data_IF_017598322108
#
_entry.id   IF_017598322108
#
_cell.length_a   1.000
_cell.length_b   1.000
_cell.length_c   1.000
_cell.angle_alpha   90.00
_cell.angle_beta   90.00
_cell.angle_gamma   90.00
#
_symmetry.space_group_name_H-M   'P 1'
#
loop_
_entity.id
_entity.type
_entity.pdbx_description
1 polymer ?
#
# COMPACT_ATOMS: atom_id res chain seq x y z
N UNK A 1 -14.13 -25.96 24.44
CA UNK A 1 -14.85 -26.75 22.94
C UNK A 1 -15.55 -26.25 21.85
N UNK A 2 -14.60 -26.46 20.43
CA UNK A 2 -15.02 -26.31 19.07
C UNK A 2 -16.14 -26.62 18.95
N UNK A 3 -17.57 -25.62 18.67
CA UNK A 3 -18.36 -26.44 17.64
C UNK A 3 -18.04 -26.41 16.70
N UNK A 4 -18.41 -27.84 16.00
CA UNK A 4 -17.63 -28.52 14.68
C UNK A 4 -19.37 -27.92 13.87
N UNK A 5 -19.17 -26.72 13.41
CA UNK A 5 -20.18 -26.53 12.54
C UNK A 5 -20.31 -27.76 11.07
N UNK A 6 -21.79 -27.81 10.82
CA UNK A 6 -21.80 -29.41 9.64
C UNK A 6 -21.27 -28.26 8.52
N UNK A 7 -19.96 -28.55 8.14
CA UNK A 7 -19.50 -28.62 6.73
C UNK A 7 -20.33 -28.74 5.85
N UNK A 8 -21.20 -28.28 5.35
CA UNK A 8 -21.98 -28.23 3.78
C UNK A 8 -20.88 -28.79 2.67
N UNK A 9 -21.68 -29.86 2.50
CA UNK A 9 -21.03 -30.96 1.25
C UNK A 9 -20.38 -29.86 0.57
N UNK A 10 -19.17 -29.79 -0.03
CA UNK A 10 -18.40 -28.98 -1.14
C UNK A 10 -19.78 -29.71 -2.07
N UNK A 11 -20.30 -28.85 -2.86
CA UNK A 11 -21.26 -29.07 -4.33
C UNK A 11 -20.32 -29.37 -5.24
N UNK A 12 -19.69 -31.16 -5.40
CA UNK A 12 -18.95 -31.15 -6.44
C UNK A 12 -18.88 -30.66 -7.68
N UNK A 13 -19.65 -30.06 -8.39
CA UNK A 13 -20.05 -28.95 -9.43
C UNK A 13 -19.71 -27.50 -9.68
N UNK A 14 -18.98 -27.38 -8.47
CA UNK A 14 -18.01 -25.94 -8.80
C UNK A 14 -16.60 -26.04 -8.16
N UNK A 15 -15.41 -25.37 -9.47
CA UNK A 15 -14.48 -24.95 -9.11
C UNK A 15 -14.10 -23.71 -7.74
N UNK A 16 -15.20 -22.89 -7.55
CA UNK A 16 -15.17 -21.80 -6.65
C UNK A 16 -15.48 -22.19 -5.93
N UNK A 17 -15.01 -21.59 -4.32
CA UNK A 17 -15.51 -22.22 -3.22
C UNK A 17 -16.61 -21.39 -2.72
N UNK A 18 -17.11 -22.27 -2.07
CA UNK A 18 -19.12 -21.83 -1.75
C UNK A 18 -18.80 -20.33 -0.76
N UNK A 19 -19.82 -19.26 -0.48
CA UNK A 19 -19.53 -17.77 0.04
C UNK A 19 -19.07 -18.42 1.18
N UNK A 20 -18.48 -17.71 2.14
CA UNK A 20 -18.12 -17.69 4.07
C UNK A 20 -19.58 -17.56 4.52
N UNK A 21 -19.31 -18.92 5.46
CA UNK A 21 -21.15 -18.96 6.37
C UNK A 21 -21.27 -17.84 6.55
N UNK A 22 -21.08 -17.00 7.43
CA UNK A 22 -21.67 -15.35 7.75
C UNK A 22 -22.56 -14.55 7.09
N UNK A 23 -22.33 -15.19 5.55
CA UNK A 23 -23.21 -14.41 4.57
C UNK A 23 -24.84 -14.52 5.34
N UNK A 24 -24.86 -15.65 5.85
CA UNK A 24 -26.56 -15.96 5.99
C UNK A 24 -27.16 -15.38 7.42
N UNK A 25 -25.72 -14.38 8.03
CA UNK A 25 -26.51 -13.51 9.56
C UNK A 25 -26.89 -12.11 8.81
N UNK A 26 -26.47 -11.94 7.34
CA UNK A 26 -26.99 -10.98 7.10
C UNK A 26 -28.65 -10.49 6.08
N UNK A 27 -29.72 -10.42 7.81
CA UNK A 27 -30.61 -10.35 7.47
C UNK A 27 -31.17 -9.41 7.68
N UNK A 28 -32.20 -8.51 6.96
CA UNK A 28 -32.83 -7.37 6.81
C UNK A 28 -33.20 -6.95 8.75
N UNK A 29 -33.56 -7.73 9.16
CA UNK A 29 -34.43 -7.63 10.97
C UNK A 29 -33.01 -7.60 11.88
N UNK A 30 -31.70 -8.22 11.36
CA UNK A 30 -30.59 -7.83 12.45
C UNK A 30 -29.52 -6.68 11.64
N UNK A 31 -29.73 -6.68 10.48
CA UNK A 31 -29.03 -4.85 9.98
C UNK A 31 -30.26 -3.86 9.94
N UNK A 32 -31.38 -4.37 10.59
CA UNK A 32 -31.79 -2.64 11.27
C UNK A 32 -31.57 -2.61 12.75
N UNK A 33 -31.12 -4.01 13.12
CA UNK A 33 -30.78 -4.17 14.94
C UNK A 33 -29.94 -3.70 15.39
N UNK A 34 -28.85 -3.73 14.42
CA UNK A 34 -26.94 -3.16 14.43
C UNK A 34 -27.25 -1.48 14.01
N UNK A 35 -28.18 -1.71 13.51
CA UNK A 35 -28.02 0.32 12.93
C UNK A 35 -28.68 0.57 14.07
N UNK A 36 -29.38 0.30 14.94
CA UNK A 36 -30.12 0.98 16.24
C UNK A 36 -29.18 1.06 17.24
N UNK A 37 -28.23 -0.07 17.05
CA UNK A 37 -27.29 -0.32 18.23
C UNK A 37 -26.22 0.92 18.14
N UNK A 38 -25.80 1.05 16.56
CA UNK A 38 -25.03 1.77 16.13
C UNK A 38 -25.37 3.13 16.57
N UNK A 39 -26.45 3.89 16.22
CA UNK A 39 -27.19 4.83 17.00
C UNK A 39 -27.43 5.44 18.47
N UNK A 40 -27.63 4.39 18.69
CA UNK A 40 -27.92 4.61 20.40
C UNK A 40 -25.96 4.64 21.21
N UNK A 41 -25.65 3.93 20.53
CA UNK A 41 -23.90 4.38 20.78
C UNK A 41 -23.42 5.72 20.54
N UNK A 42 -23.78 6.02 19.28
CA UNK A 42 -23.32 7.55 19.02
C UNK A 42 -23.88 8.70 19.67
N UNK A 43 -25.27 8.62 19.74
CA UNK A 43 -25.51 9.42 21.38
C UNK A 43 -25.18 9.25 22.14
N UNK A 44 -24.74 7.76 22.93
CA UNK A 44 -24.18 7.57 23.92
C UNK A 44 -22.90 8.16 24.61
N UNK A 45 -21.91 8.21 23.49
CA UNK A 45 -20.34 8.68 23.41
C UNK A 45 -20.25 10.17 22.84
N UNK A 46 -21.07 11.05 22.48
CA UNK A 46 -21.01 12.40 22.12
C UNK A 46 -20.25 12.96 20.83
N UNK A 47 -19.58 11.50 20.57
CA UNK A 47 -18.37 11.44 19.18
C UNK A 47 -19.09 11.98 18.31
N UNK A 48 -19.30 13.03 17.65
CA UNK A 48 -20.29 13.34 16.81
C UNK A 48 -19.11 14.37 16.04
N UNK A 49 -17.36 14.63 16.24
CA UNK A 49 -16.54 15.13 15.79
C UNK A 49 -15.22 15.03 16.14
N UNK A 50 -14.31 14.00 15.33
CA UNK A 50 -12.90 13.75 15.41
C UNK A 50 -12.04 13.10 15.70
N UNK A 51 -12.67 11.45 14.81
CA UNK A 51 -11.56 10.29 14.18
C UNK A 51 -12.47 10.15 13.26
N UNK A 52 -11.22 10.24 11.76
CA UNK A 52 -11.80 9.34 10.88
C UNK A 52 -13.07 8.74 10.43
N UNK A 53 -14.37 9.50 9.71
CA UNK A 53 -15.28 9.03 8.99
C UNK A 53 -15.39 8.02 8.39
N UNK A 54 -14.50 7.31 8.25
CA UNK A 54 -13.98 5.84 7.48
C UNK A 54 -13.92 4.93 8.25
N UNK A 55 -13.54 5.38 9.79
CA UNK A 55 -13.61 3.93 10.82
C UNK A 55 -14.52 3.49 11.26
N UNK A 56 -15.09 1.98 11.26
CA UNK A 56 -16.05 1.70 11.75
C UNK A 56 -16.16 1.32 13.17
N UNK A 57 -17.39 2.44 13.96
CA UNK A 57 -17.30 2.59 14.87
C UNK A 57 -17.70 0.81 15.81
N UNK A 58 -16.79 0.35 16.10
CA UNK A 58 -16.94 -0.67 17.13
C UNK A 58 -17.68 -0.97 18.44
N UNK A 59 -18.96 -1.83 18.23
CA UNK A 59 -19.52 -1.90 19.55
C UNK A 59 -19.03 -3.08 20.77
N UNK A 60 -18.72 -2.23 21.72
CA UNK A 60 -18.04 -3.83 22.82
C UNK A 60 -18.43 -4.75 23.23
N UNK A 61 -19.99 -4.49 23.39
CA UNK A 61 -20.67 -5.60 23.78
C UNK A 61 -21.84 -6.22 22.95
N UNK A 62 -21.42 -6.62 21.41
CA UNK A 62 -21.98 -6.73 20.71
C UNK A 62 -22.67 -8.57 20.62
N UNK A 63 -23.43 -8.78 20.74
CA UNK A 63 -24.49 -10.12 20.63
C UNK A 63 -24.01 -11.13 19.59
N UNK A 64 -23.55 -12.36 19.74
CA UNK A 64 -23.24 -13.41 18.58
C UNK A 64 -23.46 -13.52 18.02
N UNK A 65 -25.10 -13.21 17.47
CA UNK A 65 -25.90 -13.49 16.83
C UNK A 65 -25.52 -12.34 15.38
N UNK A 66 -24.85 -11.50 16.10
CA UNK A 66 -24.44 -9.93 15.48
C UNK A 66 -23.21 -10.06 15.10
N UNK A 67 -22.52 -10.28 15.74
CA UNK A 67 -20.91 -10.69 15.70
C UNK A 67 -20.40 -10.31 13.93
N UNK A 68 -20.86 -11.26 13.23
CA UNK A 68 -20.91 -10.89 12.12
C UNK A 68 -21.24 -9.83 11.08
N UNK A 69 -21.97 -8.99 11.52
CA UNK A 69 -21.90 -7.80 10.74
C UNK A 69 -21.16 -6.84 11.37
N UNK A 70 -20.19 -7.10 12.32
CA UNK A 70 -19.37 -5.95 12.24
C UNK A 70 -18.12 -6.17 11.57
N UNK A 71 -17.56 -5.31 11.27
CA UNK A 71 -16.36 -5.80 10.38
C UNK A 71 -15.02 -6.05 11.55
N UNK A 72 -14.60 -7.17 10.75
CA UNK A 72 -13.38 -7.76 12.13
C UNK A 72 -12.22 -6.45 12.49
N UNK A 73 -11.51 -6.67 13.52
CA UNK A 73 -10.61 -5.81 14.28
C UNK A 73 -9.57 -6.00 13.09
N UNK A 74 -8.88 -4.90 12.77
CA UNK A 74 -7.31 -4.46 12.05
C UNK A 74 -6.32 -5.94 12.59
N UNK A 75 -5.53 -6.64 11.71
CA UNK A 75 -4.49 -7.83 12.58
C UNK A 75 -3.81 -7.15 13.61
N UNK A 76 -3.63 -7.48 14.66
CA UNK A 76 -2.70 -7.14 15.33
C UNK A 76 -1.81 -6.93 15.45
N UNK A 77 -0.70 -8.11 14.53
CA UNK A 77 0.46 -7.93 14.13
C UNK A 77 0.67 -6.74 12.43
N UNK A 78 -0.54 -6.10 12.64
CA UNK A 78 -0.26 -5.22 11.40
C UNK A 78 0.40 -5.46 10.00
N UNK A 79 0.07 -6.94 9.83
CA UNK A 79 0.17 -7.53 8.70
C UNK A 79 -0.82 -8.23 7.91
N UNK A 80 -1.30 -8.87 6.84
CA UNK A 80 -1.91 -9.23 5.99
C UNK A 80 -1.30 -9.48 4.54
N UNK A 81 -2.13 -10.44 4.64
CA UNK A 81 -1.69 -11.47 2.67
C UNK A 81 -2.79 -11.40 1.78
N UNK A 82 -2.24 -10.43 0.98
CA UNK A 82 -3.11 -10.11 -0.12
C UNK A 82 -2.07 -11.07 -1.72
N UNK A 83 -3.07 -11.74 -2.22
CA UNK A 83 -2.63 -13.04 -3.27
C UNK A 83 -0.88 -13.44 -3.36
N UNK A 84 -1.15 -13.54 -2.16
CA UNK A 84 0.45 -14.72 -1.80
C UNK A 84 1.58 -13.36 -1.33
N UNK A 85 1.59 -11.95 -1.20
CA UNK A 85 2.15 -10.73 -0.82
C UNK A 85 1.74 -10.69 0.46
N UNK A 86 2.75 -10.25 1.31
CA UNK A 86 2.38 -9.63 2.69
C UNK A 86 2.96 -8.45 2.70
N UNK A 87 1.32 -7.62 3.71
CA UNK A 87 1.57 -6.18 3.26
C UNK A 87 1.55 -5.92 4.85
N UNK A 88 2.10 -4.52 5.43
CA UNK A 88 2.41 -4.21 6.20
C UNK A 88 1.16 -2.88 6.66
N UNK A 89 0.66 -2.38 8.11
CA UNK A 89 0.28 -1.26 8.27
C UNK A 89 0.94 0.04 8.29
N UNK A 90 1.90 -0.55 8.82
CA UNK A 90 2.91 0.45 8.67
C UNK A 90 3.73 0.63 7.10
N UNK A 91 3.24 1.67 6.39
CA UNK A 91 3.81 1.48 5.09
C UNK A 91 5.37 2.39 5.16
N UNK A 92 6.12 1.34 5.30
CA UNK A 92 7.60 1.72 5.55
C UNK A 92 8.30 0.79 4.88
N UNK A 93 8.80 1.18 3.82
CA UNK A 93 10.07 0.77 2.93
C UNK A 93 10.94 -0.04 3.67
N UNK A 94 10.93 -1.21 3.50
CA UNK A 94 12.04 -2.24 3.72
C UNK A 94 13.66 -1.70 3.58
N UNK A 95 14.92 -0.99 4.21
CA UNK A 95 16.03 -1.19 3.67
C UNK A 95 16.61 -1.97 3.21
N UNK A 96 17.57 -1.38 2.26
CA UNK A 96 18.45 -2.04 1.54
C UNK A 96 19.51 -3.29 2.37
N UNK A 97 19.58 -2.93 3.51
CA UNK A 97 20.92 -3.53 4.64
C UNK A 97 19.92 -4.78 5.36
N UNK A 98 18.25 -4.82 5.36
CA UNK A 98 17.69 -5.71 5.79
C UNK A 98 16.96 -6.61 4.84
N UNK A 99 17.46 -6.49 3.56
CA UNK A 99 17.46 -7.28 2.82
C UNK A 99 18.97 -7.84 2.67
N UNK A 100 20.06 -7.92 3.14
CA UNK A 100 21.13 -8.43 2.48
C UNK A 100 21.79 -7.64 1.21
N UNK A 101 21.44 -6.40 0.56
CA UNK A 101 21.37 -5.78 -0.22
C UNK A 101 22.98 -4.52 0.18
N UNK A 102 23.86 -4.45 -0.45
CA UNK A 102 24.64 -3.48 -0.66
C UNK A 102 24.11 -2.44 -0.88
N UNK A 103 23.93 -1.39 0.02
CA UNK A 103 23.37 0.09 -0.32
C UNK A 103 24.34 0.95 -1.11
N UNK A 104 24.39 1.40 -2.07
CA UNK A 104 25.58 1.76 -2.93
C UNK A 104 25.67 3.27 -2.88
N UNK A 105 24.16 3.84 -2.49
CA UNK A 105 24.12 5.43 -2.44
C UNK A 105 24.45 6.08 -1.08
N UNK A 106 24.21 4.99 0.13
CA UNK A 106 24.87 5.61 1.58
C UNK A 106 26.38 5.35 1.40
N UNK A 107 27.04 4.78 0.60
CA UNK A 107 28.30 4.84 0.83
C UNK A 107 29.55 6.60 0.61
N UNK A 108 28.53 6.99 0.12
CA UNK A 108 28.99 8.24 -0.26
C UNK A 108 28.68 9.86 1.28
N UNK A 109 29.43 10.46 1.39
CA UNK A 109 29.77 11.60 2.23
C UNK A 109 28.54 12.42 2.36
N UNK A 110 27.41 12.30 2.71
CA UNK A 110 26.35 13.78 3.48
C UNK A 110 25.39 13.16 3.96
N UNK A 111 25.41 13.57 4.90
CA UNK A 111 24.74 13.83 6.39
C UNK A 111 23.58 15.28 6.21
N UNK A 112 23.02 15.51 5.24
CA UNK A 112 22.02 16.89 5.43
C UNK A 112 20.78 16.65 4.84
N UNK A 113 19.72 16.67 5.28
CA UNK A 113 18.47 15.71 5.35
C UNK A 113 17.54 17.02 4.59
N UNK A 114 17.99 18.16 3.98
CA UNK A 114 17.34 19.09 3.15
C UNK A 114 17.96 19.39 1.83
N UNK A 115 18.87 18.59 1.05
CA UNK A 115 19.43 18.79 -0.21
C UNK A 115 19.28 17.14 -0.44
N UNK A 116 18.81 16.63 -0.21
CA UNK A 116 18.05 14.84 -0.51
C UNK A 116 17.49 14.76 -1.84
N UNK A 117 16.84 15.49 -2.62
CA UNK A 117 16.11 15.75 -3.77
C UNK A 117 16.76 15.62 -4.51
N UNK A 118 17.71 16.69 -4.68
CA UNK A 118 18.79 16.58 -6.02
C UNK A 118 19.69 15.97 -6.08
N UNK A 119 20.31 15.11 -4.82
CA UNK A 119 21.14 14.28 -5.18
C UNK A 119 20.64 12.82 -5.50
N UNK A 120 19.15 12.47 -5.18
CA UNK A 120 18.96 11.17 -5.34
C UNK A 120 18.69 11.14 -6.98
N UNK A 121 18.22 12.37 -8.09
CA UNK A 121 18.16 12.17 -8.73
C UNK A 121 19.86 11.76 -9.43
N UNK A 122 20.72 12.90 -9.10
CA UNK A 122 22.16 12.33 -9.18
C UNK A 122 22.67 10.47 -8.96
N UNK A 123 22.52 10.42 -7.94
CA UNK A 123 22.84 9.23 -7.79
C UNK A 123 22.07 8.00 -8.66
N UNK A 124 20.81 8.66 -9.06
CA UNK A 124 19.86 7.90 -10.27
C UNK A 124 20.66 7.60 -11.62
N UNK A 125 21.11 8.57 -11.68
CA UNK A 125 22.09 8.89 -13.32
C UNK A 125 23.03 7.94 -13.07
N UNK A 126 24.01 8.12 -11.61
CA UNK A 126 25.37 7.62 -11.43
C UNK A 126 25.11 5.71 -11.82
N UNK A 127 23.76 5.55 -11.13
CA UNK A 127 23.37 3.88 -11.58
C UNK A 127 23.35 3.46 -12.66
N UNK A 128 22.67 4.35 -12.83
CA UNK A 128 22.05 4.21 -14.43
C UNK A 128 23.03 4.03 -15.47
N UNK A 129 24.11 4.94 -15.41
CA UNK A 129 25.49 4.74 -16.04
C UNK A 129 26.40 3.69 -15.43
N UNK A 130 26.71 3.05 -14.05
CA UNK A 130 26.83 2.36 -14.09
C UNK A 130 26.43 0.38 -14.03
N UNK A 131 25.00 0.64 -14.45
CA UNK A 131 24.00 0.04 -15.12
C UNK A 131 24.40 -0.80 -16.55
N UNK A 132 24.79 0.30 -17.10
CA UNK A 132 25.03 0.57 -18.55
C UNK A 132 26.77 0.00 -19.12
N UNK A 133 27.28 0.20 -18.20
CA UNK A 133 28.80 -0.31 -17.99
C UNK A 133 29.04 -1.81 -17.44
N UNK A 134 28.07 -1.98 -16.47
CA UNK A 134 28.17 -3.85 -16.27
C UNK A 134 27.74 -4.60 -17.38
N UNK A 135 26.36 -4.18 -18.18
CA UNK A 135 25.70 -4.18 -19.19
C UNK A 135 26.72 -4.69 -20.87
N UNK A 136 27.71 -3.52 -20.93
CA UNK A 136 28.73 -3.55 -21.87
C UNK A 136 29.89 -4.78 -21.48
N UNK A 137 30.18 -4.87 -19.86
CA UNK A 137 31.29 -5.62 -19.40
C UNK A 137 30.43 -6.96 -19.47
N UNK A 138 29.43 -7.07 -19.47
CA UNK A 138 28.74 -8.33 -19.40
C UNK A 138 28.64 -8.93 -20.71
N UNK A 139 28.20 -8.09 -21.86
CA UNK A 139 28.22 -9.07 -22.87
C UNK A 139 29.30 -9.43 -23.33
N UNK A 140 30.61 -7.93 -23.03
CA UNK A 140 32.01 -8.69 -23.69
C UNK A 140 32.76 -10.15 -22.61
N UNK A 141 32.28 -9.95 -21.25
CA UNK A 141 32.55 -11.70 -20.85
C UNK A 141 31.57 -12.87 -21.96
N UNK A 142 30.41 -12.37 -21.95
CA UNK A 142 29.94 -13.41 -22.30
C UNK A 142 30.01 -14.12 -23.55
N UNK A 143 30.85 -12.93 -24.53
CA UNK A 143 31.87 -13.31 -25.80
C UNK A 143 32.81 -14.45 -25.59
N UNK A 144 33.88 -13.81 -24.59
CA UNK A 144 35.07 -14.40 -24.10
C UNK A 144 34.94 -15.88 -23.55
N UNK A 145 34.80 -15.17 -21.98
CA UNK A 145 34.16 -16.56 -21.20
C UNK A 145 33.01 -16.45 -20.25
N UNK A 146 31.89 -17.41 -21.03
CA UNK A 146 30.63 -16.95 -20.33
C UNK A 146 30.82 -17.96 -19.07
N UNK A 147 31.00 -19.02 -18.52
CA UNK A 147 31.47 -19.01 -17.20
C UNK A 147 31.44 -17.82 -15.73
N UNK A 148 32.43 -16.55 -16.63
CA UNK A 148 32.31 -15.50 -15.74
C UNK A 148 31.25 -14.65 -15.26
N UNK A 149 30.33 -14.75 -16.42
CA UNK A 149 29.09 -14.13 -16.77
C UNK A 149 28.15 -13.83 -14.98
N UNK A 150 27.80 -15.22 -14.38
CA UNK A 150 27.12 -15.16 -13.09
C UNK A 150 27.46 -13.68 -12.18
N UNK A 151 28.86 -13.56 -12.21
CA UNK A 151 29.39 -12.33 -11.43
C UNK A 151 28.90 -11.11 -11.81
N UNK A 152 28.83 -10.93 -12.98
CA UNK A 152 27.98 -9.72 -13.72
C UNK A 152 26.65 -9.63 -13.77
N UNK A 153 25.60 -10.64 -13.88
CA UNK A 153 24.56 -10.66 -13.71
C UNK A 153 24.16 -10.67 -12.03
N UNK A 154 24.55 -10.45 -10.99
CA UNK A 154 24.73 -10.59 -9.73
C UNK A 154 24.89 -8.75 -9.28
N UNK A 155 25.86 -8.20 -10.16
CA UNK A 155 26.48 -7.28 -10.04
C UNK A 155 24.70 -6.29 -10.60
N UNK A 156 24.33 -6.47 -11.60
CA UNK A 156 23.63 -6.06 -12.46
C UNK A 156 22.34 -6.00 -11.16
N UNK A 157 22.05 -7.04 -11.06
CA UNK A 157 20.68 -7.42 -9.79
C UNK A 157 20.92 -6.42 -8.89
N UNK A 158 22.08 -6.28 -8.49
CA UNK A 158 22.10 -5.39 -7.03
C UNK A 158 21.97 -3.85 -7.62
N UNK A 159 22.68 -3.81 -8.66
CA UNK A 159 22.03 -2.26 -9.53
C UNK A 159 20.59 -2.02 -9.69
N UNK A 160 20.20 -3.42 -10.29
CA UNK A 160 18.67 -2.94 -10.32
C UNK A 160 17.71 -2.55 -8.96
N UNK A 161 17.69 -3.39 -7.86
CA UNK A 161 17.30 -3.23 -6.58
C UNK A 161 17.80 -1.83 -5.91
N UNK A 162 18.64 -1.30 -5.97
CA UNK A 162 19.05 0.23 -5.94
C UNK A 162 18.26 1.05 -6.40
N UNK A 163 18.10 0.61 -7.66
CA UNK A 163 17.65 1.99 -8.20
C UNK A 163 16.38 1.47 -8.28
N UNK A 164 15.47 0.46 -7.91
CA UNK A 164 14.12 0.34 -7.61
C UNK A 164 13.99 1.09 -6.30
N UNK A 165 14.90 0.45 -5.21
CA UNK A 165 14.80 1.61 -4.17
C UNK A 165 14.96 2.82 -3.85
N UNK A 166 15.54 3.57 -4.53
CA UNK A 166 15.56 5.04 -4.82
C UNK A 166 14.35 5.73 -5.53
N UNK A 167 13.73 5.23 -6.25
CA UNK A 167 12.45 5.27 -7.01
C UNK A 167 11.48 5.15 -5.88
N UNK A 168 11.63 4.07 -5.06
CA UNK A 168 10.35 3.88 -4.15
C UNK A 168 10.58 5.34 -2.90
N UNK A 169 11.84 5.23 -2.77
CA UNK A 169 11.50 6.09 -1.15
C UNK A 169 11.00 8.08 -2.07
N UNK A 170 11.24 8.08 -3.53
CA UNK A 170 10.10 9.14 -4.52
C UNK A 170 9.18 9.34 -4.74
N UNK A 171 8.15 8.19 -4.19
CA UNK A 171 6.97 7.67 -4.46
C UNK A 171 6.36 8.89 -3.28
N UNK A 172 6.25 8.64 -2.12
CA UNK A 172 5.51 9.78 -1.65
C UNK A 172 5.76 11.51 -1.65
N UNK A 173 6.71 11.44 -2.72
CA UNK A 173 7.04 12.95 -3.46
C UNK A 173 5.73 13.41 -4.44
N UNK A 174 6.18 12.00 -5.07
CA UNK A 174 5.58 12.28 -6.73
C UNK A 174 4.16 12.37 -6.22
N UNK A 175 3.53 11.61 -5.12
CA UNK A 175 2.17 11.61 -4.99
C UNK A 175 1.51 13.06 -4.33
N UNK A 176 2.64 13.46 -3.33
CA UNK A 176 1.89 14.73 -2.86
C UNK A 176 2.20 15.80 -3.96
N UNK A 177 3.22 15.88 -5.04
CA UNK A 177 2.94 16.90 -6.11
C UNK A 177 1.68 16.39 -7.18
N UNK A 178 1.46 14.90 -7.21
CA UNK A 178 0.40 14.88 -7.94
C UNK A 178 -0.86 15.76 -7.21
N UNK A 179 -0.63 15.16 -5.97
CA UNK A 179 -1.96 16.08 -5.20
C UNK A 179 -2.26 17.66 -5.01
N UNK A 180 -0.80 18.22 -5.41
CA UNK A 180 -0.81 19.69 -5.63
C UNK A 180 -1.55 20.00 -6.72
N UNK A 181 -0.85 19.31 -7.96
CA UNK A 181 -1.36 19.50 -9.49
C UNK A 181 -2.49 19.29 -9.29
N UNK A 182 -3.30 17.99 -8.77
CA UNK A 182 -4.96 18.27 -8.94
C UNK A 182 -5.46 19.23 -8.31
N UNK A 183 -5.37 19.42 -6.92
CA UNK A 183 -5.47 20.68 -6.56
C UNK A 183 -5.70 22.07 -7.06
N UNK A 184 -5.06 22.25 -7.66
CA UNK A 184 -3.97 23.39 -9.03
C UNK A 184 -5.36 23.90 -10.02
N UNK A 185 -5.43 22.50 -10.39
CA UNK A 185 -6.38 22.24 -11.69
C UNK A 185 -7.93 22.70 -10.95
N UNK A 186 -8.26 21.88 -9.92
CA UNK A 186 -9.25 22.57 -9.24
C UNK A 186 -10.07 23.93 -8.99
N UNK A 187 -8.76 24.70 -8.31
CA UNK A 187 -8.73 26.25 -8.27
C UNK A 187 -9.13 26.86 -10.00
N UNK A 188 -8.07 26.24 -10.68
CA UNK A 188 -8.23 27.08 -11.94
C UNK A 188 -9.51 26.97 -12.74
N UNK A 189 -9.99 25.88 -12.60
CA UNK A 189 -11.28 25.73 -13.63
C UNK A 189 -12.31 26.56 -12.35
N UNK A 190 -12.63 26.52 -11.28
CA UNK A 190 -13.67 27.11 -10.05
C UNK A 190 -13.40 28.78 -10.51
N UNK A 191 -12.20 29.00 -10.59
CA UNK A 191 -11.96 30.54 -11.27
C UNK A 191 -12.71 30.87 -12.78
N UNK A 192 -11.81 29.98 -13.19
CA UNK A 192 -13.08 29.77 -14.97
C UNK A 192 -14.13 30.05 -14.99
N UNK A 193 -14.98 29.14 -14.28
CA UNK A 193 -16.27 29.26 -14.22
C UNK A 193 -16.67 30.40 -13.33
N UNK A 194 -16.33 31.16 -12.08
CA UNK A 194 -16.77 32.27 -11.29
C UNK A 194 -16.74 33.60 -12.43
N UNK A 195 -15.40 33.83 -13.14
CA UNK A 195 -15.37 34.79 -13.99
C UNK A 195 -16.52 34.86 -14.91
N UNK A 196 -16.63 33.44 -16.02
CA UNK A 196 -17.57 33.28 -17.00
C UNK A 196 -18.96 33.55 -16.73
N UNK A 197 -19.28 33.16 -15.08
CA UNK A 197 -20.71 33.49 -14.73
C UNK A 197 -20.34 35.24 -14.48
N UNK A 198 -19.71 35.78 -13.85
CA UNK A 198 -19.48 37.17 -14.04
C UNK A 198 -19.53 38.03 -15.08
N UNK A 199 -19.11 37.23 -16.39
CA UNK A 199 -19.19 38.07 -17.41
C UNK A 199 -20.56 37.68 -18.37
N UNK A 200 -22.01 36.90 -17.52
CA UNK A 200 -22.55 36.77 -18.31
C UNK A 200 -23.78 37.32 -17.31
N UNK A 201 -23.69 38.34 -16.05
CA UNK A 201 -24.09 39.11 -15.82
C UNK A 201 -23.86 40.80 -16.23
#
# INVERSE_FOLDING_TARGET
MADQEPQEPLSLASTFPNPPPFWKDFTPDRVARIADLRSAHAERTNDAAGADASAPVRLPDLPEDLASLQPPPEPADGRWRVFGDQYMLDDRLPTLEEQGIANLPATGPSPSKEAKHYDRAFELKKLAKSLLLNFLELAGTLSRSPAAAAAKTQDLRTLFINMHHILNEYRPHQARESAMELMQDHLDRTRAETVAIRTQV
#
